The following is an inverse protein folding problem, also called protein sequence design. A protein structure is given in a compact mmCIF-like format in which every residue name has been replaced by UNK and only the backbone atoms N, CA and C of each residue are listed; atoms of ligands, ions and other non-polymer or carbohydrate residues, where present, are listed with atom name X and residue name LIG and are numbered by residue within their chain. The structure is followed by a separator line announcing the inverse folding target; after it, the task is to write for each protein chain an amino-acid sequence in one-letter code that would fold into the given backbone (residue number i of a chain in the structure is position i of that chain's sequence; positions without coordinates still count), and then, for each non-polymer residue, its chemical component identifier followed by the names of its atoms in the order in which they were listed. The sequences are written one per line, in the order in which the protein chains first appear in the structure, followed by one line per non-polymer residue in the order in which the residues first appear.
data_IF_460853981340
#
_entry.id   IF_460853981340
#
_cell.length_a   1.000
_cell.length_b   1.000
_cell.length_c   1.000
_cell.angle_alpha   90.00
_cell.angle_beta   90.00
_cell.angle_gamma   90.00
#
_symmetry.space_group_name_H-M   'P 1'
#
loop_
_entity.id
_entity.type
_entity.pdbx_description
1 polymer ?
#
# COMPACT_ATOMS: atom_id res chain seq x y z
N UNK A 1 -29.10 28.58 19.22
CA UNK A 1 -27.86 28.36 17.52
C UNK A 1 -27.00 29.31 17.15
N UNK A 2 -25.85 29.07 16.45
CA UNK A 2 -25.23 29.71 15.58
C UNK A 2 -25.92 29.70 14.57
N UNK A 3 -26.13 31.27 14.20
CA UNK A 3 -26.68 31.27 12.28
C UNK A 3 -26.30 30.41 11.48
N UNK A 4 -25.05 30.23 11.16
CA UNK A 4 -24.28 29.91 9.85
C UNK A 4 -25.03 28.11 10.28
N UNK A 5 -24.57 27.64 11.38
CA UNK A 5 -24.94 26.25 11.73
C UNK A 5 -26.50 25.97 11.29
N UNK A 6 -27.10 26.71 12.09
CA UNK A 6 -28.39 26.96 11.72
C UNK A 6 -28.74 26.29 10.18
N UNK A 7 -28.25 27.14 8.87
CA UNK A 7 -28.12 26.83 7.92
C UNK A 7 -28.14 25.16 7.59
N UNK A 8 -27.24 24.77 8.17
CA UNK A 8 -27.58 23.21 7.76
C UNK A 8 -28.36 22.46 8.79
N UNK A 9 -29.45 23.04 9.02
CA UNK A 9 -30.45 22.25 9.61
C UNK A 9 -31.76 21.69 8.73
N UNK A 10 -31.92 20.54 8.66
CA UNK A 10 -32.57 20.05 7.67
C UNK A 10 -34.24 20.09 8.22
N UNK A 11 -34.78 20.80 7.58
CA UNK A 11 -36.42 21.44 7.91
C UNK A 11 -37.08 20.28 7.51
N UNK A 12 -36.90 19.62 6.41
CA UNK A 12 -37.65 18.65 6.14
C UNK A 12 -37.60 17.57 6.53
N UNK A 13 -36.68 16.82 7.22
CA UNK A 13 -36.53 15.91 7.82
C UNK A 13 -36.07 15.84 9.60
N UNK A 14 -36.45 17.07 9.79
CA UNK A 14 -36.51 17.30 11.29
C UNK A 14 -37.88 17.54 11.46
N UNK A 15 -39.01 17.90 10.29
CA UNK A 15 -40.25 17.99 10.62
C UNK A 15 -40.68 19.38 11.36
N UNK A 16 -41.38 19.56 12.60
CA UNK A 16 -41.61 20.90 13.59
C UNK A 16 -40.84 21.15 14.21
N UNK A 17 -39.67 20.18 14.32
CA UNK A 17 -38.74 20.75 15.22
C UNK A 17 -37.53 21.44 15.08
N UNK A 18 -37.04 23.02 15.02
CA UNK A 18 -36.64 23.69 14.80
C UNK A 18 -35.10 24.33 15.51
N UNK A 19 -34.22 25.10 14.88
CA UNK A 19 -33.29 25.31 15.78
C UNK A 19 -33.47 25.91 17.25
N UNK A 20 -34.64 26.71 17.24
CA UNK A 20 -34.74 27.29 18.39
C UNK A 20 -35.12 26.29 19.68
N UNK A 21 -36.05 25.19 19.20
CA UNK A 21 -36.35 24.11 20.43
C UNK A 21 -35.66 23.48 20.55
N UNK A 22 -34.13 23.87 20.79
CA UNK A 22 -33.13 22.44 21.20
C UNK A 22 -31.95 23.31 21.60
N UNK A 23 -31.16 23.10 22.81
CA UNK A 23 -30.24 23.73 23.59
C UNK A 23 -28.75 23.54 22.95
N UNK A 24 -27.91 24.46 22.43
CA UNK A 24 -26.88 23.85 21.85
C UNK A 24 -25.77 22.65 22.76
N UNK A 25 -25.36 22.40 23.33
CA UNK A 25 -25.27 21.31 24.02
C UNK A 25 -25.75 19.85 24.09
N UNK A 26 -27.21 20.24 23.93
CA UNK A 26 -28.04 18.82 23.77
C UNK A 26 -27.21 17.29 23.40
N UNK A 27 -27.38 16.54 23.61
CA UNK A 27 -27.07 14.84 22.75
C UNK A 27 -28.19 14.62 22.16
N UNK A 28 -29.02 15.09 22.14
CA UNK A 28 -30.45 15.27 20.98
C UNK A 28 -29.80 15.17 19.36
N UNK A 29 -30.04 13.70 18.83
CA UNK A 29 -29.99 13.56 17.22
C UNK A 29 -30.76 14.40 16.80
N UNK A 30 -30.15 15.09 15.67
CA UNK A 30 -31.15 15.71 14.49
C UNK A 30 -30.85 15.90 13.13
N UNK A 31 -31.29 15.64 12.05
CA UNK A 31 -31.05 16.01 10.75
C UNK A 31 -30.19 16.94 10.41
N UNK A 32 -29.26 16.57 9.74
CA UNK A 32 -28.12 18.35 9.31
C UNK A 32 -28.40 18.03 7.53
N UNK A 33 -28.19 18.89 6.95
CA UNK A 33 -27.78 19.02 5.61
C UNK A 33 -26.99 20.52 5.27
N UNK A 34 -25.78 19.60 4.39
CA UNK A 34 -24.34 20.79 4.13
C UNK A 34 -24.89 21.25 2.67
N UNK A 35 -24.22 22.15 2.67
CA UNK A 35 -23.88 22.72 1.19
C UNK A 35 -23.67 21.96 -0.49
N UNK A 36 -23.56 20.47 0.07
CA UNK A 36 -23.63 19.81 -1.39
C UNK A 36 -24.54 18.16 -1.26
N UNK A 37 -25.71 18.92 -0.18
CA UNK A 37 -26.80 18.38 -0.25
C UNK A 37 -27.03 17.25 0.71
N UNK A 38 -25.57 16.35 1.21
CA UNK A 38 -25.81 14.86 1.57
C UNK A 38 -26.69 15.41 3.45
N UNK A 39 -27.41 14.17 3.25
CA UNK A 39 -27.65 14.39 4.83
C UNK A 39 -26.90 13.58 5.61
N UNK A 40 -27.54 13.77 6.98
CA UNK A 40 -27.21 13.22 7.81
C UNK A 40 -27.52 13.05 9.55
N UNK A 41 -27.26 12.56 10.32
CA UNK A 41 -28.21 12.37 11.51
C UNK A 41 -26.85 12.84 13.01
N UNK A 42 -27.04 13.83 13.71
CA UNK A 42 -25.78 13.98 14.52
C UNK A 42 -26.32 14.29 15.59
N UNK A 43 -25.86 14.20 17.05
CA UNK A 43 -26.25 15.45 18.26
C UNK A 43 -25.75 16.58 17.90
N UNK A 44 -26.99 17.31 18.16
CA UNK A 44 -26.55 19.07 18.59
C UNK A 44 -25.32 19.66 18.96
N UNK A 45 -25.24 18.87 20.36
CA UNK A 45 -23.51 19.08 20.39
C UNK A 45 -22.45 18.63 19.62
N UNK A 46 -22.39 17.68 19.22
CA UNK A 46 -21.31 17.64 18.50
C UNK A 46 -20.97 18.43 17.02
N UNK A 47 -22.25 19.04 17.10
CA UNK A 47 -21.94 20.45 15.91
C UNK A 47 -21.51 21.47 16.30
N UNK A 48 -22.85 21.67 17.17
CA UNK A 48 -22.02 23.17 18.42
C UNK A 48 -20.47 23.38 18.95
N UNK A 49 -20.03 21.97 19.82
CA UNK A 49 -19.27 21.81 20.99
C UNK A 49 -17.80 21.57 20.02
N UNK A 50 -18.04 20.57 19.11
CA UNK A 50 -17.19 19.59 18.50
C UNK A 50 -16.79 20.19 17.03
N UNK A 51 -17.62 20.93 16.72
CA UNK A 51 -17.36 21.56 15.32
C UNK A 51 -17.33 20.60 14.47
N UNK A 52 -18.12 19.46 14.41
CA UNK A 52 -18.17 17.85 13.38
C UNK A 52 -18.97 18.16 12.30
N UNK A 53 -18.12 18.54 11.35
CA UNK A 53 -18.85 18.66 9.58
C UNK A 53 -19.55 17.63 9.32
N UNK A 54 -19.91 17.64 7.93
CA UNK A 54 -20.41 16.47 7.38
C UNK A 54 -19.62 15.22 7.02
N UNK A 55 -19.75 14.46 7.89
CA UNK A 55 -19.45 13.06 7.93
C UNK A 55 -18.86 12.37 6.41
N UNK A 56 -19.66 12.71 5.42
CA UNK A 56 -19.65 12.28 3.80
C UNK A 56 -18.39 13.54 3.25
N UNK A 57 -18.23 14.74 3.51
CA UNK A 57 -17.07 15.54 2.92
C UNK A 57 -15.92 15.69 3.53
N UNK A 58 -16.33 15.10 5.07
CA UNK A 58 -14.80 14.94 5.49
C UNK A 58 -14.08 13.17 5.03
N UNK A 59 -14.91 12.63 4.87
CA UNK A 59 -14.46 10.78 4.44
C UNK A 59 -14.73 10.35 5.64
N UNK A 60 -15.47 10.35 6.42
CA UNK A 60 -15.75 9.18 7.91
C UNK A 60 -16.51 8.66 6.93
N UNK A 61 -17.31 9.35 6.54
CA UNK A 61 -18.66 7.83 6.14
C UNK A 61 -18.62 8.18 4.21
N UNK A 62 -18.66 7.05 3.77
CA UNK A 62 -18.42 6.78 2.10
C UNK A 62 -19.97 6.72 1.79
N UNK A 63 -20.02 7.64 0.73
CA UNK A 63 -21.23 7.95 -0.06
C UNK A 63 -20.74 7.32 -1.63
N UNK A 64 -21.18 5.86 -2.07
CA UNK A 64 -21.11 5.44 -3.24
C UNK A 64 -22.04 7.19 -3.90
N UNK A 65 -21.30 6.98 -5.20
CA UNK A 65 -21.41 8.51 -6.17
C UNK A 65 -20.42 9.27 -5.78
N UNK A 66 -20.09 9.43 -4.93
CA UNK A 66 -19.64 10.74 -4.06
C UNK A 66 -18.08 10.86 -3.90
N UNK A 67 -17.87 10.19 -2.55
CA UNK A 67 -16.24 10.34 -2.35
C UNK A 67 -15.87 8.77 -2.18
N UNK A 68 -16.37 7.52 -2.55
CA UNK A 68 -16.08 6.25 -2.78
C UNK A 68 -14.90 6.60 -4.02
N UNK A 69 -14.08 4.94 -3.95
CA UNK A 69 -12.87 4.78 -4.52
C UNK A 69 -12.91 4.75 -5.74
N UNK A 70 -14.29 4.34 -6.06
CA UNK A 70 -14.84 4.03 -7.45
C UNK A 70 -14.48 5.42 -8.62
N UNK A 71 -15.80 6.07 -7.45
CA UNK A 71 -16.20 7.65 -8.41
C UNK A 71 -14.66 8.69 -8.07
N UNK A 72 -13.83 8.71 -7.31
CA UNK A 72 -13.10 8.98 -7.05
C UNK A 72 -11.76 8.80 -8.27
N UNK A 73 -11.49 7.57 -8.00
CA UNK A 73 -10.56 7.12 -9.04
C UNK A 73 -10.76 5.81 -9.70
N UNK A 74 -11.36 6.05 -10.80
CA UNK A 74 -11.89 4.68 -11.75
C UNK A 74 -10.63 4.41 -12.20
N UNK A 75 -9.46 4.67 -12.55
CA UNK A 75 -8.29 3.72 -12.94
C UNK A 75 -7.49 3.04 -11.74
N UNK A 76 -7.76 3.45 -10.79
CA UNK A 76 -7.37 2.59 -9.70
C UNK A 76 -8.47 1.70 -9.14
N UNK A 77 -9.57 1.98 -9.07
CA UNK A 77 -10.74 1.13 -9.04
C UNK A 77 -11.00 -0.27 -10.16
N UNK A 78 -10.30 0.10 -11.41
CA UNK A 78 -10.41 -0.93 -12.03
C UNK A 78 -9.01 -1.95 -11.62
N UNK A 79 -8.31 -1.98 -11.01
CA UNK A 79 -7.34 -2.82 -10.55
C UNK A 79 -7.60 -3.17 -9.33
N UNK A 80 -8.84 -3.02 -8.77
CA UNK A 80 -9.40 -4.36 -7.92
C UNK A 80 -9.82 -5.32 -7.93
N UNK A 81 -8.99 -6.57 -7.28
CA UNK A 81 -9.46 -7.79 -7.06
C UNK A 81 -11.11 -7.82 -6.47
N UNK A 82 -11.79 -8.09 -7.15
CA UNK A 82 -12.65 -8.59 -6.90
C UNK A 82 -12.65 -9.76 -6.19
N UNK A 83 -12.59 -10.92 -6.89
CA UNK A 83 -12.32 -11.92 -6.35
C UNK A 83 -11.56 -12.42 -4.64
N UNK A 84 -11.00 -11.61 -5.10
CA UNK A 84 -9.63 -11.93 -3.41
C UNK A 84 -10.41 -10.93 -2.03
N UNK A 85 -11.21 -9.63 -2.94
CA UNK A 85 -11.79 -8.78 -1.64
C UNK A 85 -13.37 -9.38 -1.75
N UNK A 86 -13.85 -10.19 -2.32
CA UNK A 86 -15.26 -11.09 -2.09
C UNK A 86 -16.24 -9.72 -2.05
N UNK A 87 -17.10 -9.46 -1.03
CA UNK A 87 -18.19 -8.80 -0.71
C UNK A 87 -17.64 -7.25 -0.46
N UNK A 88 -16.39 -7.20 -0.72
CA UNK A 88 -15.95 -5.62 -0.36
C UNK A 88 -15.85 -5.11 -1.78
N UNK A 89 -15.93 -3.77 -1.97
CA UNK A 89 -16.27 -3.33 -3.21
C UNK A 89 -15.53 -1.61 -3.29
N UNK A 90 -15.12 -1.31 -4.41
CA UNK A 90 -14.38 0.41 -4.25
C UNK A 90 -15.55 1.05 -4.43
N UNK A 91 -16.96 0.98 -4.31
CA UNK A 91 -18.05 1.95 -3.67
C UNK A 91 -18.17 2.05 -1.99
N UNK A 92 -17.90 0.78 -1.44
CA UNK A 92 -17.88 0.90 -0.08
C UNK A 92 -16.37 1.51 0.65
N UNK A 93 -15.66 1.85 0.08
CA UNK A 93 -14.59 2.33 0.69
C UNK A 93 -14.27 4.11 0.44
N UNK A 94 -13.33 4.93 1.14
CA UNK A 94 -12.90 6.09 0.69
C UNK A 94 -11.36 5.91 -0.04
N UNK A 95 -10.67 6.63 -0.89
CA UNK A 95 -9.48 7.14 -1.16
C UNK A 95 -8.27 7.10 0.78
N UNK A 96 -9.15 7.17 1.16
CA UNK A 96 -8.29 7.41 2.57
C UNK A 96 -8.02 6.38 4.16
N UNK A 97 -9.17 5.71 3.00
CA UNK A 97 -9.64 4.24 3.86
C UNK A 97 -8.18 3.76 4.34
N UNK A 98 -7.84 3.55 5.80
CA UNK A 98 -6.69 2.16 6.38
C UNK A 98 -7.35 0.86 6.43
N UNK A 99 -8.20 0.48 5.66
CA UNK A 99 -8.51 -1.00 5.40
C UNK A 99 -7.72 -1.47 4.44
N UNK A 100 -6.70 -2.97 4.29
CA UNK A 100 -6.37 -3.55 3.60
C UNK A 100 -7.45 -3.72 2.71
N UNK A 101 -6.81 -4.27 1.14
CA UNK A 101 -7.97 -4.85 -0.18
C UNK A 101 -6.08 -5.23 -1.08
N UNK A 102 -7.35 -5.97 -1.87
CA UNK A 102 -6.04 -6.86 -2.67
C UNK A 102 -6.88 -6.14 -4.17
N UNK A 103 -5.58 -6.32 -4.76
CA UNK A 103 -5.18 -5.20 -5.96
C UNK A 103 -4.61 -6.09 -7.40
N UNK A 104 -4.93 -5.73 -8.36
CA UNK A 104 -4.21 -6.54 -9.92
C UNK A 104 -3.54 -5.49 -10.37
N UNK A 105 -2.16 -5.41 -10.53
CA UNK A 105 -1.29 -4.75 -11.38
C UNK A 105 -1.60 -5.16 -12.99
N UNK A 106 -1.42 -4.02 -13.51
CA UNK A 106 -1.32 -4.43 -15.39
C UNK A 106 -0.55 -5.69 -15.95
N UNK A 107 0.58 -6.18 -15.14
CA UNK A 107 1.06 -7.24 -15.11
C UNK A 107 0.18 -8.63 -14.41
N UNK A 108 -0.67 -8.77 -14.54
CA UNK A 108 -1.44 -9.67 -13.32
C UNK A 108 -1.17 -9.89 -11.82
N UNK A 109 -0.17 -9.25 -11.47
CA UNK A 109 0.21 -9.81 -9.63
C UNK A 109 -1.05 -9.36 -8.93
N UNK A 110 -1.36 -10.48 -8.26
CA UNK A 110 -2.01 -10.11 -7.18
C UNK A 110 -1.32 -9.90 -5.94
N UNK A 111 -2.01 -8.70 -5.23
CA UNK A 111 -1.51 -8.05 -4.04
C UNK A 111 -1.88 -7.35 -2.75
N UNK A 112 -1.73 -7.24 -1.73
CA UNK A 112 -2.76 -7.00 -0.83
C UNK A 112 -1.55 -5.87 -0.35
N UNK A 113 -2.51 -4.40 -0.85
CA UNK A 113 -1.92 -3.08 0.28
C UNK A 113 -3.09 -2.18 0.81
N UNK A 114 -2.93 -1.50 1.95
CA UNK A 114 -4.09 -0.51 2.64
C UNK A 114 -4.43 0.38 1.48
N UNK A 115 -5.84 0.87 1.46
CA UNK A 115 -6.04 1.53 0.50
C UNK A 115 -5.80 3.47 0.27
N UNK A 116 -6.10 3.92 1.29
CA UNK A 116 -4.90 4.92 1.29
C UNK A 116 -3.08 4.95 0.95
N UNK A 117 -2.74 3.96 1.41
CA UNK A 117 -1.11 3.77 0.57
C UNK A 117 -1.50 3.73 -0.77
N UNK A 118 -2.38 2.88 -1.60
CA UNK A 118 -2.67 2.48 -3.01
C UNK A 118 -2.40 3.81 -3.47
N UNK A 119 -3.93 4.38 -2.73
CA UNK A 119 -3.96 5.69 -3.26
C UNK A 119 -3.10 7.09 -3.79
N UNK A 120 -1.85 6.58 -2.79
CA UNK A 120 -1.13 7.61 -2.62
C UNK A 120 0.32 6.78 -3.70
N UNK A 121 -0.20 6.23 -4.33
CA UNK A 121 0.88 5.90 -5.44
C UNK A 121 1.78 4.91 -4.64
N UNK A 122 1.70 3.99 -4.06
CA UNK A 122 2.51 2.58 -3.61
C UNK A 122 2.22 1.46 -4.65
N UNK A 123 2.79 1.08 -5.37
CA UNK A 123 2.93 0.34 -6.52
C UNK A 123 2.98 -1.14 -6.07
N UNK A 124 2.82 -2.02 -6.98
CA UNK A 124 2.70 -3.83 -7.00
C UNK A 124 4.13 -3.95 -6.10
N UNK A 125 4.51 -4.61 -5.44
CA UNK A 125 5.71 -4.87 -4.59
C UNK A 125 6.44 -6.07 -5.25
N UNK A 126 6.02 -6.63 -6.03
CA UNK A 126 6.89 -7.23 -7.02
C UNK A 126 7.18 -6.69 -8.26
N UNK A 127 6.48 -5.74 -8.69
CA UNK A 127 6.89 -4.88 -9.80
C UNK A 127 8.18 -3.88 -9.34
N UNK A 128 8.28 -3.50 -8.13
CA UNK A 128 9.11 -2.94 -7.84
C UNK A 128 10.68 -3.42 -6.91
N UNK A 129 10.20 -4.60 -6.88
CA UNK A 129 11.31 -5.46 -6.32
C UNK A 129 11.00 -5.29 -5.10
N UNK A 130 10.28 -4.90 -4.39
CA UNK A 130 10.02 -4.97 -2.47
C UNK A 130 9.98 -6.37 -1.97
N UNK A 131 8.97 -6.83 -3.32
CA UNK A 131 8.96 -8.71 -2.61
C UNK A 131 9.86 -9.03 -3.98
N UNK A 132 10.11 -11.07 -3.66
CA UNK A 132 10.24 -12.06 -4.07
C UNK A 132 9.17 -12.36 -4.76
N UNK A 133 9.07 -12.85 -6.37
CA UNK A 133 8.03 -13.98 -6.77
C UNK A 133 9.02 -14.63 -7.87
N UNK A 134 8.63 -15.85 -7.20
CA UNK A 134 9.39 -16.92 -8.23
C UNK A 134 8.79 -16.96 -9.93
N UNK A 135 9.37 -16.96 -10.81
CA UNK A 135 9.02 -17.01 -11.99
C UNK A 135 8.95 -15.59 -12.85
N UNK A 136 9.68 -14.70 -11.93
CA UNK A 136 9.33 -13.04 -12.52
C UNK A 136 10.50 -12.00 -12.34
N UNK A 137 10.67 -12.04 -10.60
CA UNK A 137 11.28 -11.25 -10.43
C UNK A 137 12.69 -11.49 -9.47
N UNK A 138 12.95 -12.92 -9.24
CA UNK A 138 13.59 -13.54 -8.53
C UNK A 138 15.22 -13.85 -9.06
N UNK A 139 16.31 -14.14 -8.70
CA UNK A 139 17.54 -14.18 -9.34
C UNK A 139 17.78 -15.21 -10.12
N UNK A 140 16.56 -16.36 -10.17
CA UNK A 140 16.89 -17.42 -10.81
C UNK A 140 16.53 -17.10 -12.46
N UNK A 141 15.59 -16.84 -12.36
CA UNK A 141 14.46 -16.05 -13.57
C UNK A 141 15.37 -14.59 -14.15
N UNK A 142 15.76 -13.91 -13.27
CA UNK A 142 16.04 -12.58 -13.98
C UNK A 142 17.70 -12.73 -14.12
N UNK A 143 18.47 -13.16 -13.73
CA UNK A 143 20.50 -13.56 -13.94
C UNK A 143 20.65 -14.63 -13.91
N UNK A 144 20.03 -15.62 -14.72
CA UNK A 144 20.41 -17.51 -14.65
C UNK A 144 21.93 -17.73 -14.87
N UNK A 145 22.39 -17.18 -15.22
CA UNK A 145 24.04 -17.08 -15.51
C UNK A 145 24.51 -17.11 -14.35
N UNK A 146 23.90 -15.75 -13.50
CA UNK A 146 24.58 -15.54 -12.30
C UNK A 146 24.45 -16.54 -11.13
N UNK A 147 22.97 -17.05 -10.95
CA UNK A 147 21.64 -17.85 -10.24
C UNK A 147 22.51 -19.87 -10.61
N UNK A 148 23.40 -19.70 -11.46
CA UNK A 148 24.22 -20.71 -11.58
C UNK A 148 25.54 -21.05 -10.53
N UNK A 149 25.75 -19.82 -10.09
CA UNK A 149 27.27 -19.59 -8.99
C UNK A 149 26.81 -19.73 -7.98
N UNK A 150 25.51 -20.18 -7.42
CA UNK A 150 25.03 -20.08 -6.42
C UNK A 150 25.48 -21.33 -5.51
N UNK A 151 26.07 -20.99 -4.15
CA UNK A 151 26.92 -22.51 -4.04
C UNK A 151 25.54 -23.31 -3.47
N UNK A 152 25.76 -24.68 -3.93
CA UNK A 152 24.45 -25.66 -3.86
C UNK A 152 24.10 -26.02 -1.88
N UNK A 153 25.24 -25.65 -1.19
CA UNK A 153 24.91 -26.25 0.81
C UNK A 153 25.12 -25.27 1.54
N UNK A 154 25.96 -24.24 0.92
CA UNK A 154 26.41 -23.28 1.92
C UNK A 154 25.44 -22.25 2.50
N UNK A 155 24.30 -21.95 1.29
CA UNK A 155 23.23 -20.88 1.98
C UNK A 155 22.06 -21.69 2.50
N UNK A 156 21.41 -23.10 2.66
CA UNK A 156 21.02 -23.38 3.48
C UNK A 156 19.66 -23.98 2.69
N UNK A 157 18.79 -23.43 3.29
CA UNK A 157 17.47 -23.11 2.43
C UNK A 157 17.18 -22.42 1.51
N UNK A 158 17.65 -21.50 1.66
CA UNK A 158 17.64 -20.25 0.83
C UNK A 158 18.60 -20.40 -0.55
N UNK A 159 17.34 -20.40 -1.72
CA UNK A 159 17.66 -20.77 -2.89
C UNK A 159 17.69 -18.80 -3.68
N UNK A 160 18.04 -19.16 -5.18
CA UNK A 160 17.69 -18.27 -5.80
C UNK A 160 16.71 -17.41 -6.57
N UNK A 161 15.57 -18.46 -6.25
CA UNK A 161 14.06 -17.85 -6.49
C UNK A 161 13.37 -17.22 -5.45
N UNK A 162 14.25 -17.39 -4.13
CA UNK A 162 13.89 -16.46 -2.75
C UNK A 162 14.11 -15.37 -2.91
N UNK A 163 14.57 -14.85 -3.76
CA UNK A 163 15.76 -13.68 -3.52
C UNK A 163 15.34 -12.72 -4.83
N UNK A 164 15.25 -11.51 -4.87
CA UNK A 164 15.44 -10.43 -5.94
C UNK A 164 16.77 -9.98 -6.24
N UNK A 165 16.89 -9.70 -7.60
CA UNK A 165 18.35 -8.90 -8.45
C UNK A 165 18.98 -8.03 -7.44
N UNK A 166 18.29 -7.44 -6.66
CA UNK A 166 18.63 -5.99 -6.04
C UNK A 166 19.02 -6.14 -3.84
N UNK A 167 18.64 -7.67 -4.23
CA UNK A 167 19.05 -7.96 -2.43
C UNK A 167 20.58 -7.87 -2.08
N UNK A 168 20.32 -7.09 -0.77
CA UNK A 168 21.55 -7.06 -0.31
C UNK A 168 21.62 -8.12 0.99
N UNK A 169 21.43 -9.10 1.25
CA UNK A 169 21.75 -10.37 1.47
C UNK A 169 23.05 -10.86 1.16
N UNK A 170 23.69 -11.09 1.79
CA UNK A 170 25.39 -11.76 1.85
C UNK A 170 25.06 -13.20 1.30
N UNK A 171 25.50 -13.80 0.82
CA UNK A 171 25.09 -15.51 0.33
C UNK A 171 26.58 -16.26 -0.26
N UNK A 172 26.84 -17.53 -0.19
CA UNK A 172 27.87 -18.29 -0.78
C UNK A 172 27.35 -18.78 -2.31
N UNK A 173 28.49 -18.03 -2.82
CA UNK A 173 28.77 -18.31 -4.65
C UNK A 173 29.87 -18.98 -4.74
N UNK A 174 29.74 -20.22 -6.39
CA UNK A 174 30.79 -21.15 -6.43
C UNK A 174 31.07 -20.79 -7.73
N UNK A 175 32.44 -20.82 -8.54
CA UNK A 175 32.39 -20.01 -10.30
C UNK A 175 32.83 -21.82 -10.34
N UNK A 176 32.72 -21.55 -12.10
CA UNK A 176 33.02 -22.44 -12.92
C UNK A 176 34.60 -23.36 -12.24
N UNK A 177 35.69 -22.27 -11.29
CA UNK A 177 36.88 -23.37 -10.89
C UNK A 177 37.06 -23.64 -9.69
N UNK A 178 35.87 -23.45 -9.19
CA UNK A 178 36.03 -24.12 -7.81
C UNK A 178 35.86 -23.13 -7.08
N UNK A 179 36.10 -22.36 -7.08
CA UNK A 179 36.47 -20.70 -5.75
C UNK A 179 35.30 -20.96 -5.28
N UNK A 180 35.36 -20.76 -3.61
CA UNK A 180 34.21 -20.64 -3.08
C UNK A 180 34.27 -18.61 -2.45
N UNK A 181 33.25 -17.88 -2.66
CA UNK A 181 33.30 -17.01 -2.20
C UNK A 181 31.96 -16.36 -1.08
N UNK A 182 32.03 -15.23 -0.10
CA UNK A 182 30.90 -14.63 -0.01
C UNK A 182 30.51 -13.12 -0.31
N UNK A 183 29.50 -12.78 -0.80
CA UNK A 183 29.16 -11.17 -1.33
C UNK A 183 27.73 -11.19 -1.07
N UNK A 184 27.23 -10.12 -1.21
CA UNK A 184 26.14 -9.50 -1.44
C UNK A 184 25.54 -9.97 -2.75
N UNK A 185 24.29 -10.10 -2.72
CA UNK A 185 23.66 -10.23 -4.50
C UNK A 185 23.41 -9.25 -5.46
N UNK A 186 23.14 -8.11 -5.06
CA UNK A 186 23.52 -6.56 -5.48
C UNK A 186 24.81 -6.61 -5.92
N UNK A 187 25.60 -6.85 -5.09
CA UNK A 187 26.94 -6.68 -5.72
C UNK A 187 27.26 -7.39 -6.94
N UNK A 188 27.04 -8.51 -7.49
CA UNK A 188 27.01 -9.57 -8.43
C UNK A 188 26.25 -9.13 -9.89
N UNK A 189 24.89 -8.35 -9.29
CA UNK A 189 23.92 -8.56 -10.27
C UNK A 189 23.81 -6.72 -10.45
N UNK A 190 23.92 -5.85 -9.87
CA UNK A 190 24.10 -4.25 -10.29
C UNK A 190 25.48 -3.90 -11.20
N UNK A 191 25.91 -2.49 -11.06
CA UNK A 191 26.10 -1.91 -12.53
C UNK A 191 27.93 -2.37 -12.43
N UNK A 192 28.20 -2.39 -10.99
CA UNK A 192 29.80 -3.15 -11.52
C UNK A 192 30.04 -4.43 -11.09
N UNK A 193 28.70 -5.62 -11.40
CA UNK A 193 28.63 -6.69 -11.63
C UNK A 193 30.31 -7.82 -10.80
N UNK A 194 30.56 -7.41 -9.83
CA UNK A 194 31.52 -8.02 -9.15
C UNK A 194 31.35 -9.96 -9.48
N UNK A 195 32.77 -10.52 -10.05
CA UNK A 195 32.72 -11.34 -10.00
C UNK A 195 33.45 -12.24 -9.05
N UNK A 196 33.99 -13.58 -9.58
CA UNK A 196 35.08 -13.98 -8.38
C UNK A 196 36.40 -13.60 -7.70
N UNK A 197 36.38 -12.85 -6.81
CA UNK A 197 37.92 -12.25 -6.22
C UNK A 197 38.74 -12.90 -7.07
N UNK A 198 39.23 -14.52 -6.50
CA UNK A 198 40.27 -15.10 -6.94
C UNK A 198 40.65 -14.85 -8.35
N UNK A 199 39.83 -15.29 -9.21
CA UNK A 199 39.51 -15.34 -10.95
C UNK A 199 40.02 -13.83 -10.95
N UNK A 200 39.41 -12.54 -10.24
CA UNK A 200 39.90 -11.46 -10.95
C UNK A 200 41.50 -11.08 -10.19
N UNK A 201 42.56 -11.71 -9.26
CA UNK A 201 43.54 -11.74 -9.10
C UNK A 201 43.49 -11.05 -7.50
N UNK A 202 42.55 -10.86 -7.05
CA UNK A 202 42.18 -9.18 -5.75
C UNK A 202 41.89 -10.08 -4.45
N UNK A 203 42.35 -11.69 -4.41
CA UNK A 203 42.55 -12.30 -2.82
C UNK A 203 44.20 -12.92 -3.17
N UNK A 204 45.10 -11.90 -2.68
CA UNK A 204 46.50 -11.88 -2.56
C UNK A 204 47.17 -11.08 -2.21
N UNK A 205 47.35 -10.57 -1.38
CA UNK A 205 48.18 -9.51 -0.48
C UNK A 205 48.01 -9.37 0.92
N UNK A 206 47.65 -10.43 1.70
CA UNK A 206 48.29 -9.65 3.09
C UNK A 206 49.56 -9.86 3.09
N UNK A 207 50.16 -9.23 2.93
CA UNK A 207 51.92 -8.81 3.06
C UNK A 207 51.63 -8.84 4.60
N UNK A 208 52.47 -10.16 5.40
CA UNK A 208 53.38 -10.05 6.43
C UNK A 208 54.44 -9.06 6.63
N UNK A 209 53.66 -7.98 7.11
CA UNK A 209 54.59 -7.09 7.95
C UNK A 209 55.11 -7.91 9.07
N UNK A 210 56.71 -7.59 8.91
CA UNK A 210 57.66 -8.64 9.71
C UNK A 210 57.54 -7.33 11.04
#
# INVERSE_FOLDING_TARGET
MDPELAQEWDTTRNGKLTPQDVLPGTEKKVWWVCGHGHHWRAAVSARTNRQSGCPYCSGKLVLPGFNDLASQNPVLAAQWDTERNGTLTPQQVTLTSNRKAWWICEKGHSFQVVIASRANGTGCPYCTNRKVLAGFNDLATVEPRIAAEWHPTLNGALTPEMVTVGSTKKVWWECPLGHVWKVAIYSRTGAKKCGCPVCAGKTGKKGTRS
#
